data_IF_664212938934
#
_entry.id   IF_664212938934
#
_cell.length_a   1.000
_cell.length_b   1.000
_cell.length_c   1.000
_cell.angle_alpha   90.00
_cell.angle_beta   90.00
_cell.angle_gamma   90.00
#
_symmetry.space_group_name_H-M   'P 1'
#
loop_
_entity.id
_entity.type
_entity.pdbx_description
1 polymer ?
#
# COMPACT_ATOMS: atom_id res chain seq x y z
N UNK A 1 17.61 0.60 40.03
CA UNK A 1 17.97 -0.13 38.63
C UNK A 1 17.36 -0.91 37.91
N UNK A 2 16.86 -1.80 38.44
CA UNK A 2 16.06 -3.04 38.09
C UNK A 2 14.67 -2.63 37.31
N UNK A 3 13.70 -1.72 38.61
CA UNK A 3 12.43 -1.20 38.24
C UNK A 3 12.66 -0.05 36.83
N UNK A 4 13.62 0.32 36.82
CA UNK A 4 13.72 1.37 35.27
C UNK A 4 13.81 0.57 33.87
N UNK A 5 14.78 -0.48 33.80
CA UNK A 5 14.92 -1.21 33.00
C UNK A 5 13.44 -2.14 32.81
N UNK A 6 12.09 -2.43 33.98
CA UNK A 6 11.29 -3.19 33.46
C UNK A 6 10.42 -1.66 32.97
N UNK A 7 10.61 -0.80 33.17
CA UNK A 7 9.87 0.43 32.95
C UNK A 7 10.41 0.63 31.31
N UNK A 8 11.16 0.73 31.00
CA UNK A 8 12.01 1.13 29.76
C UNK A 8 11.65 -0.64 28.37
N UNK A 9 11.58 -1.21 29.38
CA UNK A 9 11.32 -3.02 28.25
C UNK A 9 9.24 -2.78 28.08
N UNK A 10 8.85 -2.11 28.95
CA UNK A 10 7.53 -2.34 29.21
C UNK A 10 6.78 -1.31 28.00
N UNK A 11 7.21 -0.04 27.96
CA UNK A 11 7.28 0.82 26.91
C UNK A 11 7.77 0.76 25.27
N UNK A 12 8.88 -0.17 25.44
CA UNK A 12 9.51 -0.82 23.89
C UNK A 12 8.21 -1.73 23.79
N UNK A 13 7.67 -2.83 24.58
CA UNK A 13 6.86 -3.87 23.91
C UNK A 13 5.48 -3.46 23.86
N UNK A 14 4.83 -1.84 24.24
CA UNK A 14 3.62 -1.23 24.18
C UNK A 14 3.77 -0.67 22.62
N UNK A 15 5.30 0.08 22.40
CA UNK A 15 5.24 0.87 21.04
C UNK A 15 5.61 -0.81 19.87
N UNK A 16 6.06 -1.47 19.90
CA UNK A 16 5.70 -2.70 19.36
C UNK A 16 4.82 -3.48 18.96
N UNK A 17 3.66 -2.94 19.96
CA UNK A 17 2.19 -3.59 19.96
C UNK A 17 1.14 -2.89 18.91
N UNK A 18 1.26 -1.25 19.28
CA UNK A 18 0.68 0.23 18.87
C UNK A 18 1.45 -0.10 17.58
N UNK A 19 2.24 -0.56 17.28
CA UNK A 19 2.57 -0.49 15.41
C UNK A 19 2.72 -1.41 14.82
N UNK A 20 2.32 -2.56 15.70
CA UNK A 20 1.44 -3.95 14.78
C UNK A 20 0.26 -3.51 14.34
N UNK A 21 -0.55 -3.11 15.36
CA UNK A 21 -2.25 -3.16 15.47
C UNK A 21 -1.98 -2.16 14.32
N UNK A 22 -1.62 -0.57 14.42
CA UNK A 22 -1.59 0.36 13.20
C UNK A 22 -1.03 0.22 11.80
N UNK A 23 0.07 -1.05 11.74
CA UNK A 23 -0.14 -1.77 10.64
C UNK A 23 -1.30 -2.69 10.17
N UNK A 24 -1.78 -3.32 11.49
CA UNK A 24 -2.57 -3.88 10.73
C UNK A 24 -4.18 -3.30 10.50
N UNK A 25 -4.61 -2.81 11.16
CA UNK A 25 -5.94 -1.76 10.90
C UNK A 25 -5.45 -0.70 9.69
N UNK A 26 -4.88 0.18 9.65
CA UNK A 26 -4.38 1.29 8.45
C UNK A 26 -4.00 0.58 7.38
N UNK A 27 -2.69 -0.23 7.00
CA UNK A 27 -2.52 -0.97 5.64
C UNK A 27 -3.78 -1.76 5.05
N UNK A 28 -4.58 -2.37 5.90
CA UNK A 28 -5.52 -3.61 5.25
C UNK A 28 -7.25 -2.37 5.14
N UNK A 29 -6.82 -1.18 5.89
CA UNK A 29 -8.56 -0.42 6.22
C UNK A 29 -7.76 0.20 4.56
N UNK A 30 -6.53 0.84 4.43
CA UNK A 30 -6.80 2.07 3.50
C UNK A 30 -6.25 0.96 1.92
N UNK A 31 -5.50 -0.40 2.15
CA UNK A 31 -5.76 -0.74 1.01
C UNK A 31 -6.37 -1.54 0.52
N UNK A 32 -7.25 -2.23 1.11
CA UNK A 32 -8.53 -3.12 0.33
C UNK A 32 -9.75 -1.48 -0.74
N UNK A 33 -9.89 -0.83 0.00
CA UNK A 33 -10.23 0.43 -0.75
C UNK A 33 -9.77 0.83 -1.92
N UNK A 34 -8.32 0.53 -1.72
CA UNK A 34 -7.46 1.19 -2.73
C UNK A 34 -7.24 0.16 -4.44
N UNK A 35 -7.48 -1.68 -3.92
CA UNK A 35 -7.40 -1.90 -4.83
C UNK A 35 -8.64 -1.59 -5.56
N UNK A 36 -10.17 -1.55 -5.13
CA UNK A 36 -11.55 -1.61 -5.13
C UNK A 36 -11.58 -0.22 -6.69
N UNK A 37 -10.87 0.75 -5.93
CA UNK A 37 -11.15 1.65 -6.51
C UNK A 37 -10.01 1.72 -8.09
N UNK A 38 -8.60 0.73 -7.85
CA UNK A 38 -7.95 0.61 -8.61
C UNK A 38 -8.56 -0.22 -9.53
N UNK A 39 -9.22 -1.02 -9.77
CA UNK A 39 -9.74 -2.17 -10.07
C UNK A 39 -10.39 -1.75 -11.09
N UNK A 40 -11.58 -0.70 -10.46
CA UNK A 40 -12.85 0.23 -11.31
C UNK A 40 -11.94 0.90 -12.08
N UNK A 41 -11.33 1.86 -12.22
CA UNK A 41 -10.65 2.63 -13.18
C UNK A 41 -9.80 2.09 -13.96
N UNK A 42 -8.90 0.62 -13.32
CA UNK A 42 -8.06 0.11 -14.66
C UNK A 42 -8.91 -0.69 -15.61
N UNK A 43 -10.47 -1.39 -15.20
CA UNK A 43 -11.97 -1.56 -16.27
C UNK A 43 -11.54 -0.79 -16.77
N UNK A 44 -12.11 0.59 -16.55
CA UNK A 44 -12.53 1.83 -17.51
C UNK A 44 -11.34 2.10 -18.48
N UNK A 45 -10.25 1.95 -18.07
CA UNK A 45 -8.83 2.43 -18.57
C UNK A 45 -8.37 1.44 -19.49
N UNK A 46 -9.22 0.49 -19.13
CA UNK A 46 -8.29 -0.59 -20.24
C UNK A 46 -9.76 -1.18 -21.39
N UNK A 47 -10.76 -0.98 -21.02
CA UNK A 47 -11.81 -0.64 -22.46
C UNK A 47 -11.33 -0.14 -23.43
N UNK A 48 -10.98 -0.97 -24.48
CA UNK A 48 -11.63 -0.53 -25.82
C UNK A 48 -9.75 -0.31 -26.56
N UNK A 49 -8.94 -0.89 -25.63
CA UNK A 49 -8.01 -1.19 -25.81
C UNK A 49 -7.01 -2.15 -26.98
N UNK A 50 -6.28 -2.12 -26.98
CA UNK A 50 -5.42 -3.15 -28.18
C UNK A 50 -4.61 -4.37 -27.23
N UNK A 51 -4.79 -5.53 -27.57
CA UNK A 51 -4.08 -6.56 -26.84
C UNK A 51 -2.25 -6.04 -26.56
N UNK A 52 -1.56 -5.58 -27.00
CA UNK A 52 -0.46 -5.13 -26.74
C UNK A 52 -0.53 -3.85 -25.68
N UNK A 53 -1.79 -3.22 -26.01
CA UNK A 53 -1.89 -1.87 -24.82
C UNK A 53 -2.13 -2.29 -23.64
N UNK A 54 -3.04 -3.18 -23.27
CA UNK A 54 -3.39 -4.25 -22.58
C UNK A 54 -1.94 -4.51 -21.60
N UNK A 55 -0.98 -5.33 -22.14
CA UNK A 55 -0.05 -6.11 -21.32
C UNK A 55 1.02 -4.66 -21.26
N UNK A 56 1.15 -3.71 -21.59
CA UNK A 56 1.70 -3.10 -21.19
C UNK A 56 1.21 -2.37 -20.58
N UNK A 57 -0.15 -1.64 -20.40
CA UNK A 57 -1.25 -1.37 -19.17
C UNK A 57 -0.58 -2.33 -17.74
N UNK A 58 -0.65 -3.18 -17.49
CA UNK A 58 0.01 -4.43 -16.78
C UNK A 58 1.12 -4.24 -16.52
N UNK A 59 2.00 -4.50 -17.31
CA UNK A 59 2.94 -4.26 -17.02
C UNK A 59 3.91 -2.76 -15.78
N UNK A 60 2.68 -1.72 -16.35
CA UNK A 60 2.68 -0.20 -15.26
C UNK A 60 1.72 -0.30 -14.19
N UNK A 61 0.90 -1.22 -14.02
CA UNK A 61 -0.10 -1.53 -13.42
C UNK A 61 0.37 -1.56 -11.79
N UNK A 62 1.76 -1.95 -11.28
CA UNK A 62 2.35 -1.67 -10.03
C UNK A 62 2.51 -0.78 -9.58
N UNK A 63 2.95 0.13 -10.95
CA UNK A 63 3.47 1.71 -10.62
C UNK A 63 1.83 2.29 -10.75
N UNK A 64 1.12 2.38 -11.36
CA UNK A 64 0.09 2.71 -11.05
C UNK A 64 -1.06 2.98 -9.95
N UNK A 65 -0.81 1.51 -9.15
CA UNK A 65 -1.42 1.40 -7.83
C UNK A 65 -1.16 2.26 -6.97
N UNK A 66 0.09 3.22 -7.10
CA UNK A 66 0.85 3.64 -5.76
C UNK A 66 -0.06 4.95 -5.50
N UNK A 67 -0.35 5.53 -6.34
CA UNK A 67 -1.39 6.87 -6.11
C UNK A 67 -2.53 6.31 -4.99
N UNK A 68 -2.69 5.23 -5.82
CA UNK A 68 -4.50 4.58 -5.06
C UNK A 68 -4.29 4.42 -3.28
N UNK A 69 -2.90 3.26 -3.17
CA UNK A 69 -2.36 3.04 -1.98
C UNK A 69 -2.12 4.60 -1.30
N UNK A 70 -1.11 5.18 -1.59
CA UNK A 70 -0.90 6.26 -0.99
C UNK A 70 -1.88 7.57 -0.67
N UNK A 71 -2.91 7.72 -1.53
CA UNK A 71 -3.48 8.81 -1.24
C UNK A 71 -4.72 8.80 -0.12
N UNK A 72 -5.18 7.57 0.36
CA UNK A 72 -5.47 7.21 1.83
C UNK A 72 -4.80 7.88 2.49
N UNK A 73 -3.51 7.42 2.85
CA UNK A 73 -2.36 7.96 3.81
C UNK A 73 -2.12 9.29 4.39
N UNK A 74 -1.48 9.71 2.83
CA UNK A 74 -1.19 11.28 2.60
C UNK A 74 -2.84 12.09 3.58
N UNK A 75 -3.98 11.76 2.62
CA UNK A 75 -5.52 12.29 3.36
C UNK A 75 -5.39 12.27 5.01
N UNK A 76 -5.11 11.01 5.42
CA UNK A 76 -5.95 10.78 6.82
C UNK A 76 -4.87 11.38 7.46
N UNK A 77 -3.21 11.16 7.36
CA UNK A 77 -2.30 12.39 8.30
C UNK A 77 -1.90 13.32 8.20
N UNK A 78 -2.49 13.86 7.25
CA UNK A 78 -2.97 15.64 6.87
C UNK A 78 -4.22 16.29 7.79
N UNK A 79 -5.08 15.31 7.69
CA UNK A 79 -6.48 15.76 8.58
C UNK A 79 -5.59 15.59 10.16
N UNK A 80 -4.77 14.58 11.02
CA UNK A 80 -4.45 14.93 11.70
C UNK A 80 -3.32 15.93 12.31
N UNK A 81 -2.92 16.20 11.10
CA UNK A 81 -1.88 17.30 11.72
C UNK A 81 -2.56 18.54 11.53
N UNK A 82 -3.87 18.63 10.40
CA UNK A 82 -4.91 19.67 10.43
C UNK A 82 -5.33 19.78 12.51
N UNK A 83 -5.59 18.80 12.74
CA UNK A 83 -6.37 18.88 13.76
C UNK A 83 -5.34 19.03 15.43
N UNK A 84 -4.20 19.20 15.11
CA UNK A 84 -3.07 19.77 15.93
C UNK A 84 -2.49 18.11 16.60
N UNK A 85 -2.58 17.47 15.75
CA UNK A 85 -1.73 15.72 16.48
C UNK A 85 0.01 16.06 15.43
N UNK A 86 0.43 15.73 16.04
CA UNK A 86 1.82 15.70 14.98
C UNK A 86 2.29 14.15 15.15
N UNK A 87 1.32 12.92 15.58
CA UNK A 87 1.09 11.75 14.80
C UNK A 87 0.97 11.73 13.59
N UNK A 88 0.08 12.10 12.82
CA UNK A 88 -0.44 13.13 11.55
C UNK A 88 0.69 12.49 10.42
N UNK A 89 2.25 13.19 10.83
CA UNK A 89 3.32 13.07 10.02
C UNK A 89 3.89 11.23 9.65
N UNK A 90 3.74 10.72 10.88
CA UNK A 90 4.20 9.50 10.36
C UNK A 90 3.34 8.97 9.81
N UNK A 91 2.12 9.14 10.48
CA UNK A 91 0.66 8.36 9.38
C UNK A 91 0.63 8.36 8.25
N UNK A 92 1.29 10.12 7.39
CA UNK A 92 1.48 10.30 5.94
C UNK A 92 2.64 9.87 5.38
N UNK A 93 3.53 9.68 6.26
CA UNK A 93 4.39 8.75 5.56
C UNK A 93 4.88 7.02 5.67
N UNK A 94 4.15 6.45 6.11
CA UNK A 94 3.91 4.89 6.90
C UNK A 94 4.02 4.22 5.70
N UNK A 95 3.00 4.60 4.32
CA UNK A 95 3.09 3.91 3.39
C UNK A 95 4.30 3.74 2.51
N UNK A 96 5.27 4.26 2.52
CA UNK A 96 6.92 4.37 2.05
C UNK A 96 7.66 3.00 2.62
N UNK A 97 7.16 2.69 4.06
CA UNK A 97 8.06 1.50 3.91
C UNK A 97 7.17 0.54 3.65
N UNK A 98 6.31 0.12 2.99
CA UNK A 98 5.58 -0.34 2.43
C UNK A 98 5.64 -0.76 1.09
N UNK A 99 6.28 0.20 0.48
CA UNK A 99 6.07 0.74 -1.12
C UNK A 99 7.33 -0.70 -1.84
N UNK A 100 8.53 -0.85 -1.23
CA UNK A 100 9.46 -1.93 -2.11
C UNK A 100 8.59 -3.61 -1.73
N UNK A 101 7.61 -3.47 -0.84
CA UNK A 101 7.11 -4.85 -0.75
C UNK A 101 5.75 -4.88 -2.06
N UNK A 102 5.42 -3.85 -1.81
CA UNK A 102 3.92 -3.25 -2.76
C UNK A 102 4.73 -3.57 -4.55
N UNK A 103 5.73 -3.42 -4.83
CA UNK A 103 6.45 -3.33 -6.16
C UNK A 103 6.83 -4.37 -6.41
N UNK A 104 7.82 -5.30 -5.53
CA UNK A 104 7.93 -6.45 -5.81
C UNK A 104 6.90 -7.48 -5.98
N UNK A 105 5.66 -7.53 -5.37
CA UNK A 105 4.58 -8.27 -5.46
C UNK A 105 3.89 -8.46 -6.15
N UNK A 106 3.70 -7.03 -6.53
CA UNK A 106 2.81 -6.44 -8.11
C UNK A 106 3.62 -6.43 -9.09
N UNK A 107 5.05 -6.61 -9.41
CA UNK A 107 5.97 -6.74 -10.62
C UNK A 107 5.68 -8.31 -10.60
N UNK A 108 6.43 -9.16 -9.69
CA UNK A 108 5.81 -10.62 -9.95
C UNK A 108 4.87 -11.06 -10.43
N UNK A 109 3.56 -10.55 -9.60
CA UNK A 109 2.04 -10.93 -10.20
C UNK A 109 1.89 -10.53 -11.71
N UNK A 110 2.40 -9.20 -12.47
CA UNK A 110 2.04 -8.81 -13.78
C UNK A 110 3.10 -9.30 -14.12
N UNK A 111 4.19 -9.83 -13.97
CA UNK A 111 4.51 -10.90 -15.28
C UNK A 111 4.48 -12.12 -15.20
N UNK A 112 4.38 -12.89 -14.13
CA UNK A 112 2.87 -13.92 -13.92
C UNK A 112 2.11 -14.03 -14.93
N UNK A 113 1.33 -12.84 -14.83
CA UNK A 113 -0.24 -12.82 -15.64
C UNK A 113 0.17 -12.58 -17.18
N UNK A 114 1.11 -11.78 -17.25
CA UNK A 114 1.82 -11.50 -18.57
C UNK A 114 2.10 -13.03 -19.51
N UNK A 115 3.50 -13.70 -18.35
CA UNK A 115 4.08 -15.05 -18.93
C UNK A 115 3.08 -15.98 -19.21
N UNK A 116 1.36 -15.91 -18.23
CA UNK A 116 0.25 -16.81 -18.52
C UNK A 116 -0.33 -16.57 -19.40
N UNK A 117 -0.64 -15.14 -20.28
CA UNK A 117 -1.32 -14.81 -21.16
C UNK A 117 -0.43 -15.34 -22.38
N UNK A 118 0.82 -15.04 -22.66
CA UNK A 118 1.56 -15.40 -23.42
C UNK A 118 1.40 -17.33 -24.13
N UNK A 119 1.80 -18.04 -22.68
CA UNK A 119 1.91 -19.69 -22.43
C UNK A 119 0.58 -20.05 -22.90
N UNK A 120 -0.93 -19.21 -22.55
CA UNK A 120 -2.07 -20.18 -23.36
C UNK A 120 -2.42 -19.71 -24.24
N UNK A 121 -2.42 -18.24 -24.80
CA UNK A 121 -2.98 -17.43 -26.32
C UNK A 121 -2.14 -17.27 -27.07
N UNK A 122 -0.80 -17.58 -27.09
CA UNK A 122 0.40 -16.98 -28.05
C UNK A 122 0.91 -18.75 -28.30
#
# INVERSE_FOLDING_TARGET
>A
MLALTLVEQGDEYAAVLDWQQMLLIYVLSFGIPAYIAFALWAMRALNGKTEQQILKSVWRAPLTFIPFYAVPWVIYGLAHVLLGSLAGFPMMFGWLAFLPYLLIAGYVVSGLTVALYRTVFS
#
